data_IF_527015744118
#
_entry.id   IF_527015744118
#
_cell.length_a   1.000
_cell.length_b   1.000
_cell.length_c   1.000
_cell.angle_alpha   90.00
_cell.angle_beta   90.00
_cell.angle_gamma   90.00
#
_symmetry.space_group_name_H-M   'P 1'
#
loop_
_entity.id
_entity.type
_entity.pdbx_description
1 polymer ?
#
# COMPACT_ATOMS: atom_id res chain seq x y z
N UNK A 1 11.71 23.96 10.75
CA UNK A 1 11.49 22.36 10.19
C UNK A 1 13.18 22.11 10.32
N UNK A 2 13.89 21.34 10.78
CA UNK A 2 14.92 20.91 11.12
C UNK A 2 15.32 19.98 9.90
N UNK A 3 16.64 20.48 9.46
CA UNK A 3 17.26 19.32 7.85
C UNK A 3 16.78 17.99 8.32
N UNK A 4 16.89 17.08 9.19
CA UNK A 4 16.21 15.84 9.98
C UNK A 4 15.09 15.95 8.95
N UNK A 5 13.78 16.94 9.40
CA UNK A 5 12.46 16.25 9.19
C UNK A 5 12.39 16.58 7.19
N UNK A 6 13.19 17.29 6.98
CA UNK A 6 13.71 17.26 5.24
C UNK A 6 13.84 16.37 4.35
N UNK A 7 14.88 15.42 5.26
CA UNK A 7 15.33 14.23 4.94
C UNK A 7 14.28 13.20 4.98
N UNK A 8 13.92 12.91 5.71
CA UNK A 8 12.39 11.61 5.93
C UNK A 8 11.74 12.24 5.58
N UNK A 9 11.37 13.00 5.08
CA UNK A 9 10.04 13.32 4.46
C UNK A 9 10.07 13.10 2.40
N UNK A 10 11.47 13.41 2.12
CA UNK A 10 11.65 12.94 1.35
C UNK A 10 12.00 11.40 0.43
N UNK A 11 12.74 10.59 2.10
CA UNK A 11 12.18 8.97 1.52
C UNK A 11 11.03 8.76 2.00
N UNK A 12 9.77 8.96 2.54
CA UNK A 12 8.60 8.44 2.63
C UNK A 12 8.20 9.05 1.51
N UNK A 13 8.05 9.92 0.65
CA UNK A 13 7.75 9.92 -0.92
C UNK A 13 8.38 9.17 -1.65
N UNK A 14 9.64 9.15 -1.56
CA UNK A 14 10.28 8.29 -2.27
C UNK A 14 9.68 6.55 -2.40
N UNK A 15 9.67 5.86 -1.45
CA UNK A 15 9.03 4.79 -1.01
C UNK A 15 7.39 4.69 -1.10
N UNK A 16 6.36 6.05 -1.50
CA UNK A 16 5.86 6.00 -1.63
C UNK A 16 5.54 5.85 -3.28
N UNK A 17 5.88 6.44 -3.88
CA UNK A 17 6.29 7.34 -5.48
C UNK A 17 6.84 5.50 -6.09
N UNK A 18 7.74 4.62 -5.72
CA UNK A 18 8.38 3.86 -6.15
C UNK A 18 6.92 2.05 -5.73
N UNK A 19 6.39 2.65 -4.31
CA UNK A 19 5.14 1.33 -4.66
C UNK A 19 4.08 1.75 -5.60
N UNK A 20 3.73 3.06 -5.67
CA UNK A 20 2.74 3.64 -6.90
C UNK A 20 2.89 3.09 -8.23
N UNK A 21 4.24 3.63 -8.50
CA UNK A 21 4.77 3.24 -9.96
C UNK A 21 4.72 1.49 -10.19
N UNK A 22 4.90 0.97 -8.96
CA UNK A 22 5.52 -0.33 -9.16
C UNK A 22 3.91 -1.27 -9.55
N UNK A 23 2.72 -0.78 -8.79
CA UNK A 23 1.57 -1.67 -8.27
C UNK A 23 0.18 -1.03 -8.87
N UNK A 24 0.50 0.31 -9.32
CA UNK A 24 -0.46 0.91 -9.55
C UNK A 24 -1.30 0.42 -10.75
N UNK A 25 -0.58 -0.28 -11.86
CA UNK A 25 -1.22 -1.04 -13.02
C UNK A 25 -1.42 -2.22 -12.78
N UNK A 26 -1.54 -2.70 -11.42
CA UNK A 26 -2.40 -4.00 -10.90
C UNK A 26 -4.25 -3.58 -10.71
N UNK A 27 -3.90 -2.02 -10.33
CA UNK A 27 -5.42 -1.60 -9.88
C UNK A 27 -6.04 -1.12 -11.14
N UNK A 28 -5.57 -1.39 -12.77
CA UNK A 28 -6.36 -1.15 -13.21
C UNK A 28 -7.87 -1.47 -14.17
N UNK A 29 -8.20 -2.06 -13.49
CA UNK A 29 -9.50 -2.86 -13.16
C UNK A 29 -10.84 -1.89 -12.95
N UNK A 30 -10.23 -1.27 -12.10
CA UNK A 30 -11.13 0.30 -11.51
C UNK A 30 -11.42 1.43 -12.64
N UNK A 31 -12.95 1.66 -13.46
CA UNK A 31 -12.96 2.45 -13.65
C UNK A 31 -13.49 4.10 -12.88
N UNK A 32 -13.40 5.14 -13.58
CA UNK A 32 -13.33 6.00 -12.29
C UNK A 32 -12.28 7.17 -11.89
N UNK A 33 -12.60 7.93 -10.90
CA UNK A 33 -11.85 9.10 -11.06
C UNK A 33 -11.41 9.06 -9.82
N UNK A 34 -9.68 8.45 -9.14
CA UNK A 34 -9.43 8.57 -8.06
C UNK A 34 -8.03 9.10 -7.73
N UNK A 35 -7.53 9.55 -6.93
CA UNK A 35 -6.14 9.63 -6.74
C UNK A 35 -5.78 9.39 -5.02
N UNK A 36 -4.25 9.11 -4.79
CA UNK A 36 -4.50 9.16 -3.47
C UNK A 36 -3.23 9.83 -3.07
N UNK A 37 -2.97 9.87 -1.76
CA UNK A 37 -2.90 11.52 -0.93
C UNK A 37 -1.39 10.84 0.18
N UNK A 38 -0.38 11.52 -0.26
CA UNK A 38 0.81 11.41 1.68
C UNK A 38 0.40 13.04 2.10
N UNK A 39 -0.09 12.55 3.30
CA UNK A 39 -0.27 13.77 4.22
C UNK A 39 0.88 13.49 5.30
N UNK A 40 1.09 14.52 6.04
CA UNK A 40 1.85 14.81 7.07
C UNK A 40 1.16 14.48 8.53
N UNK A 41 1.60 14.82 9.92
CA UNK A 41 0.87 15.07 10.73
C UNK A 41 0.28 16.16 11.05
N UNK A 42 0.09 17.38 10.34
CA UNK A 42 -0.05 18.71 10.18
C UNK A 42 -1.66 17.92 9.43
N UNK A 43 -1.65 17.20 8.62
CA UNK A 43 -2.87 17.37 7.94
C UNK A 43 -2.81 17.69 6.41
N UNK A 44 -1.36 18.47 6.21
CA UNK A 44 -0.83 18.88 4.77
C UNK A 44 -0.70 17.38 4.13
N UNK A 45 -0.95 17.75 2.70
CA UNK A 45 -0.61 17.43 1.66
C UNK A 45 0.85 17.52 1.30
N UNK A 46 1.64 16.07 0.86
CA UNK A 46 3.07 16.23 0.85
C UNK A 46 2.74 15.90 -0.67
N UNK A 47 2.16 14.73 -1.06
CA UNK A 47 2.28 14.74 -2.42
C UNK A 47 0.85 13.83 -2.71
N UNK A 48 0.25 14.24 -4.21
CA UNK A 48 -0.71 13.71 -4.73
C UNK A 48 -0.33 12.76 -5.91
N UNK A 49 -0.79 11.84 -6.01
CA UNK A 49 -0.87 10.42 -7.27
C UNK A 49 -1.66 10.46 -8.05
N UNK A 50 -1.66 10.40 -9.29
CA UNK A 50 -2.92 10.30 -10.18
C UNK A 50 -2.36 9.10 -11.16
N UNK A 51 -3.07 7.52 -11.35
CA UNK A 51 -2.86 6.99 -12.16
C UNK A 51 -2.99 7.38 -13.83
N UNK A 52 -1.75 6.81 -14.43
CA UNK A 52 -1.23 7.50 -15.29
C UNK A 52 -2.32 7.09 -16.51
N UNK A 53 -3.51 6.59 -16.30
CA UNK A 53 -4.23 6.33 -17.09
C UNK A 53 -5.92 6.87 -16.97
N UNK A 54 -5.93 7.71 -16.18
CA UNK A 54 -7.03 8.78 -15.65
C UNK A 54 -6.54 9.87 -16.41
N UNK A 55 -7.42 10.49 -17.19
CA UNK A 55 -7.94 11.77 -17.87
C UNK A 55 -7.87 12.39 -16.79
N UNK A 56 -6.97 13.14 -16.11
CA UNK A 56 -7.20 14.44 -15.16
C UNK A 56 -7.79 15.51 -15.67
N UNK A 57 -7.60 16.04 -17.44
CA UNK A 57 -7.89 16.95 -17.87
C UNK A 57 -9.80 17.23 -18.16
N UNK A 58 -10.69 16.45 -17.76
CA UNK A 58 -11.79 16.54 -17.73
C UNK A 58 -12.90 16.84 -15.93
N UNK A 59 -12.18 16.49 -15.19
CA UNK A 59 -12.27 17.06 -14.24
C UNK A 59 -10.77 17.72 -13.06
N UNK A 60 -11.32 19.04 -13.18
CA UNK A 60 -10.65 20.24 -13.29
C UNK A 60 -10.67 20.11 -11.10
N UNK A 61 -11.56 19.61 -10.68
CA UNK A 61 -11.34 19.72 -9.55
C UNK A 61 -10.38 19.35 -8.73
N UNK A 62 -10.11 17.86 -8.82
CA UNK A 62 -8.48 17.34 -8.36
C UNK A 62 -7.81 18.12 -8.42
N UNK A 63 -7.12 18.44 -9.58
CA UNK A 63 -6.07 19.69 -9.52
C UNK A 63 -5.82 21.21 -9.05
N UNK A 64 -7.17 21.55 -8.56
CA UNK A 64 -7.72 22.78 -8.34
C UNK A 64 -7.41 22.71 -7.02
N UNK A 65 -7.89 21.15 -6.19
CA UNK A 65 -8.18 21.52 -5.15
C UNK A 65 -6.96 20.51 -3.79
N UNK A 66 -6.62 19.65 -4.95
CA UNK A 66 -5.95 18.77 -4.32
C UNK A 66 -4.48 18.85 -5.00
N UNK A 67 -3.23 19.79 -4.34
CA UNK A 67 -1.72 20.25 -4.27
C UNK A 67 -1.10 19.75 -3.35
N UNK A 68 0.40 19.55 -3.19
CA UNK A 68 0.86 19.88 -2.15
C UNK A 68 0.99 20.88 -1.28
N UNK A 69 0.70 20.66 -0.17
CA UNK A 69 0.88 22.34 0.87
C UNK A 69 -0.66 22.75 1.37
N UNK A 70 -1.73 22.08 0.37
CA UNK A 70 -3.19 22.01 1.15
C UNK A 70 -3.54 21.11 2.51
N UNK A 71 -4.03 21.76 3.38
CA UNK A 71 -4.10 21.70 4.62
C UNK A 71 -5.74 21.14 4.47
N UNK A 72 -5.70 19.66 5.13
CA UNK A 72 -7.08 18.13 5.18
C UNK A 72 -7.43 18.82 6.79
N UNK A 73 -7.06 19.59 7.68
CA UNK A 73 -7.51 19.66 8.97
C UNK A 73 -9.03 20.35 9.04
N UNK A 74 -9.85 20.21 9.95
CA UNK A 74 -11.26 20.41 10.18
C UNK A 74 -11.54 21.71 9.64
N UNK A 75 -11.16 22.79 9.94
CA UNK A 75 -11.22 24.20 9.94
C UNK A 75 -10.97 24.36 8.26
N UNK A 76 -10.37 23.85 7.91
CA UNK A 76 -9.74 24.17 6.15
C UNK A 76 -11.32 23.56 5.14
N UNK A 77 -11.36 21.96 5.76
CA UNK A 77 -12.43 21.31 4.77
C UNK A 77 -13.60 20.84 5.84
N UNK A 78 -13.53 20.85 6.97
CA UNK A 78 -14.66 20.23 7.86
C UNK A 78 -14.29 18.87 8.10
N UNK A 79 -15.51 18.18 8.19
CA UNK A 79 -15.31 16.38 8.24
C UNK A 79 -14.85 15.92 7.40
N UNK A 80 -13.60 15.03 7.27
CA UNK A 80 -13.54 14.50 6.36
C UNK A 80 -12.51 13.15 6.92
N UNK A 81 -12.26 11.74 6.27
CA UNK A 81 -11.61 10.81 6.74
C UNK A 81 -10.61 10.84 7.24
N UNK A 82 -9.59 12.09 6.52
CA UNK A 82 -7.81 11.89 7.30
C UNK A 82 -7.82 12.48 8.69
N UNK A 83 -8.78 13.61 8.85
CA UNK A 83 -9.32 14.48 10.36
C UNK A 83 -9.22 13.44 11.39
N UNK A 84 -10.60 12.22 10.85
CA UNK A 84 -11.03 11.27 11.88
C UNK A 84 -10.21 10.29 11.51
N UNK A 85 -9.32 9.66 11.10
CA UNK A 85 -7.89 8.96 11.37
C UNK A 85 -7.10 9.86 12.02
N UNK A 86 -6.70 10.85 11.75
CA UNK A 86 -5.93 11.14 13.05
C UNK A 86 -6.26 11.03 14.46
N UNK A 87 -7.62 11.64 14.68
CA UNK A 87 -8.66 11.65 15.98
C UNK A 87 -8.54 10.13 16.42
N UNK A 88 -9.25 9.05 15.74
CA UNK A 88 -9.35 7.97 16.23
C UNK A 88 -7.40 6.92 16.10
N UNK A 89 -6.85 7.27 15.23
CA UNK A 89 -6.18 6.38 14.94
C UNK A 89 -6.14 5.46 14.51
N UNK A 90 -7.12 5.15 13.54
CA UNK A 90 -7.56 4.01 12.90
C UNK A 90 -7.63 4.40 11.39
N UNK A 91 -7.67 2.73 10.65
CA UNK A 91 -8.29 3.85 8.96
C UNK A 91 -9.90 3.32 9.08
N UNK A 92 -10.15 4.68 8.28
CA UNK A 92 -11.59 5.37 8.29
C UNK A 92 -12.13 5.36 6.82
N UNK A 93 -13.05 5.13 6.38
CA UNK A 93 -13.88 5.36 5.11
C UNK A 93 -14.73 6.22 5.80
N UNK A 94 -14.97 7.36 5.11
CA UNK A 94 -15.99 7.83 4.62
C UNK A 94 -16.94 8.34 3.35
N UNK A 95 -17.95 8.22 3.45
CA UNK A 95 -18.81 8.36 2.62
C UNK A 95 -19.55 9.63 2.22
N UNK A 96 -19.74 10.21 1.07
CA UNK A 96 -20.15 11.59 0.63
C UNK A 96 -20.98 12.35 1.74
N UNK A 97 -21.66 11.92 1.94
CA UNK A 97 -22.77 12.48 2.42
C UNK A 97 -22.38 13.02 3.96
N UNK A 98 -21.59 12.26 4.90
CA UNK A 98 -20.71 12.75 5.68
C UNK A 98 -19.67 13.85 5.52
N UNK A 99 -19.41 14.45 4.38
CA UNK A 99 -18.82 15.47 4.40
C UNK A 99 -19.46 16.71 4.45
N UNK A 100 -19.43 18.21 5.03
CA UNK A 100 -19.52 19.18 5.70
C UNK A 100 -19.51 20.60 4.11
N UNK A 101 -18.38 19.84 3.43
CA UNK A 101 -17.90 20.96 2.69
C UNK A 101 -18.84 20.59 1.58
N UNK A 102 -19.22 21.42 0.70
CA UNK A 102 -19.50 20.79 -0.72
C UNK A 102 -18.30 20.72 -1.69
N UNK A 103 -17.36 20.88 -1.68
CA UNK A 103 -16.22 20.13 -2.87
C UNK A 103 -16.72 19.05 -2.39
N UNK A 104 -16.28 18.23 -1.31
CA UNK A 104 -16.32 16.89 -0.85
C UNK A 104 -17.85 16.01 -0.97
N UNK A 105 -18.67 16.42 -1.15
CA UNK A 105 -20.18 16.42 -1.17
C UNK A 105 -19.99 14.97 -2.44
N UNK A 106 -19.15 14.63 -3.30
CA UNK A 106 -19.37 13.85 -4.10
C UNK A 106 -18.14 12.70 -3.82
N UNK A 107 -17.59 13.06 -2.89
CA UNK A 107 -16.15 12.29 -2.78
C UNK A 107 -16.22 11.19 -1.57
N UNK A 108 -15.89 9.71 -2.00
CA UNK A 108 -15.62 8.67 -1.29
C UNK A 108 -14.47 9.10 -0.67
N UNK A 109 -14.02 8.80 0.70
CA UNK A 109 -12.39 8.54 0.87
C UNK A 109 -12.45 7.63 2.27
N UNK A 110 -11.19 7.24 1.61
CA UNK A 110 -10.42 6.17 2.90
C UNK A 110 -8.90 6.27 3.00
N UNK A 111 -8.79 6.86 4.34
CA UNK A 111 -7.22 7.45 5.07
C UNK A 111 -6.73 5.82 6.05
N UNK A 112 -5.77 5.76 5.79
CA UNK A 112 -4.73 4.76 7.02
C UNK A 112 -4.26 5.81 7.36
N UNK A 113 -4.00 5.99 8.57
CA UNK A 113 -2.76 6.37 9.45
C UNK A 113 -1.30 5.43 9.68
N UNK A 114 -0.82 6.27 9.28
CA UNK A 114 0.93 5.11 9.53
C UNK A 114 2.02 5.82 10.53
N UNK A 115 2.09 5.19 11.34
CA UNK A 115 3.27 5.17 12.90
C UNK A 115 4.86 4.38 12.14
N UNK A 116 5.49 5.77 11.82
CA UNK A 116 7.18 5.15 11.60
C UNK A 116 7.87 4.80 13.09
N UNK A 117 7.40 5.21 14.09
CA UNK A 117 8.08 5.34 14.94
C UNK A 117 8.56 6.68 15.55
N UNK A 118 8.44 7.76 14.32
CA UNK A 118 8.93 9.33 14.92
C UNK A 118 7.79 9.71 14.89
N UNK A 119 7.29 9.84 13.54
CA UNK A 119 6.13 10.67 12.88
C UNK A 119 4.52 9.98 12.14
N UNK A 120 3.73 10.80 12.56
CA UNK A 120 2.48 10.00 11.98
C UNK A 120 2.62 10.57 10.20
N UNK A 121 2.22 9.86 9.50
CA UNK A 121 1.89 9.90 8.10
C UNK A 121 0.87 9.13 7.77
N UNK A 122 -0.53 9.88 6.96
CA UNK A 122 -1.73 9.60 6.83
C UNK A 122 -1.70 9.18 5.06
N UNK A 123 -1.84 8.06 4.69
CA UNK A 123 -2.27 8.20 2.97
C UNK A 123 -3.66 7.59 3.14
N UNK A 124 -4.48 8.24 2.41
CA UNK A 124 -5.47 9.00 1.85
C UNK A 124 -5.94 8.03 0.62
N UNK A 125 -7.15 7.79 -0.13
CA UNK A 125 -7.78 7.66 -1.35
C UNK A 125 -8.79 8.24 -1.51
N UNK A 126 -8.84 8.68 -2.50
CA UNK A 126 -10.36 9.79 -2.76
C UNK A 126 -10.64 9.54 -4.24
N UNK A 127 -12.23 9.29 -4.38
CA UNK A 127 -12.83 8.48 -5.78
C UNK A 127 -14.03 8.82 -5.76
N UNK A 128 -14.08 9.35 -6.50
CA UNK A 128 -15.59 10.55 -7.24
C UNK A 128 -16.44 9.73 -7.35
N UNK A 129 -18.06 10.02 -7.20
CA UNK A 129 -18.92 9.87 -7.93
C UNK A 129 -19.25 7.86 -7.37
N UNK A 130 -18.34 6.94 -7.20
CA UNK A 130 -18.37 5.84 -6.90
C UNK A 130 -18.25 5.29 -5.41
N UNK A 131 -18.60 4.20 -4.40
CA UNK A 131 -17.96 3.71 -3.84
C UNK A 131 -16.66 3.18 -4.09
N UNK A 132 -15.37 3.63 -2.64
CA UNK A 132 -14.28 2.61 -2.74
C UNK A 132 -14.31 1.19 -2.68
N UNK A 133 -13.92 0.19 -3.75
CA UNK A 133 -13.67 -1.12 -3.87
C UNK A 133 -12.79 -1.56 -2.57
N UNK A 134 -13.29 -3.24 -2.16
CA UNK A 134 -12.31 -3.41 -1.20
C UNK A 134 -10.75 -3.56 -1.88
N UNK A 135 -10.72 -4.07 -2.56
CA UNK A 135 -9.76 -4.05 -3.78
C UNK A 135 -8.55 -2.62 -3.36
N UNK A 136 -9.35 -1.72 -4.12
CA UNK A 136 -8.39 -0.35 -3.37
C UNK A 136 -8.30 -0.29 -2.49
N UNK A 137 -9.17 -0.43 -1.18
CA UNK A 137 -8.77 -0.22 0.49
C UNK A 137 -7.54 -0.88 0.54
N UNK A 138 -7.83 -2.40 -0.05
CA UNK A 138 -6.95 -3.46 0.49
C UNK A 138 -5.37 -2.62 0.10
N UNK A 139 -5.02 -2.05 -1.20
CA UNK A 139 -4.48 -1.75 -2.05
C UNK A 139 -3.65 -0.47 -1.04
N UNK A 140 -4.58 0.51 -0.17
CA UNK A 140 -3.93 1.70 0.70
C UNK A 140 -3.83 0.59 1.78
N UNK A 141 -4.10 -0.38 2.20
CA UNK A 141 -3.54 -0.79 3.63
C UNK A 141 -2.45 -1.31 3.27
N UNK A 142 -2.21 -2.09 2.13
CA UNK A 142 -1.00 -2.59 1.48
C UNK A 142 -0.15 -1.81 1.84
N UNK A 143 -0.37 -0.65 0.54
CA UNK A 143 0.84 0.39 0.67
C UNK A 143 1.02 1.09 1.93
N UNK A 144 0.18 1.34 2.66
CA UNK A 144 0.39 1.63 4.00
C UNK A 144 1.54 0.35 5.17
N UNK A 145 1.28 -0.80 5.21
CA UNK A 145 2.34 -1.60 5.80
C UNK A 145 3.72 -1.57 5.31
N UNK A 146 4.02 -1.39 3.91
CA UNK A 146 4.79 -1.18 3.12
C UNK A 146 5.88 0.19 3.71
N UNK A 147 5.16 1.26 3.61
CA UNK A 147 5.48 2.11 4.40
C UNK A 147 6.23 2.38 5.81
N UNK A 148 5.15 1.54 6.54
CA UNK A 148 5.58 1.23 7.75
C UNK A 148 6.70 0.50 7.81
N UNK A 149 7.07 -0.82 7.21
CA UNK A 149 7.98 -1.90 7.41
C UNK A 149 9.58 -1.51 6.94
N UNK A 150 9.38 -0.55 6.37
CA UNK A 150 10.85 0.35 5.48
C UNK A 150 11.38 1.05 6.48
N UNK A 151 10.87 1.68 7.36
CA UNK A 151 11.60 2.56 8.71
C UNK A 151 12.16 1.58 9.58
N UNK A 152 11.68 0.62 9.50
CA UNK A 152 12.26 -0.52 10.67
C UNK A 152 13.36 -1.13 10.48
N UNK A 153 13.48 -0.80 8.61
CA UNK A 153 14.72 -1.65 8.43
C UNK A 153 16.34 -0.96 7.89
N UNK A 154 15.94 0.40 8.44
CA UNK A 154 17.41 1.36 8.59
C UNK A 154 17.94 1.40 10.10
N UNK A 155 17.21 0.54 10.48
CA UNK A 155 17.71 0.85 12.47
C UNK A 155 18.73 -0.53 12.57
N UNK A 156 18.38 -1.31 11.90
CA UNK A 156 19.04 -2.95 12.25
C UNK A 156 20.40 -2.55 11.13
N UNK A 157 21.44 -2.11 10.99
CA UNK A 157 22.86 -2.30 10.95
C UNK A 157 23.63 -2.62 12.28
N UNK A 158 22.77 -3.65 12.97
CA UNK A 158 23.69 -4.20 14.09
C UNK A 158 23.91 -5.77 13.98
N UNK A 159 25.11 -6.48 13.63
CA UNK A 159 25.83 -7.73 13.59
C UNK A 159 25.34 -8.56 11.74
N UNK A 160 27.21 -8.24 11.29
CA UNK A 160 27.24 -8.76 10.08
C UNK A 160 27.32 -10.43 10.14
N UNK A 161 26.23 -11.08 10.70
CA UNK A 161 26.05 -12.73 11.00
C UNK A 161 25.09 -13.42 10.96
N UNK A 162 23.76 -12.82 9.84
CA UNK A 162 22.47 -13.58 9.79
C UNK A 162 22.91 -13.46 8.29
N UNK A 163 23.39 -14.68 8.02
CA UNK A 163 23.14 -15.06 6.25
C UNK A 163 21.77 -14.83 6.31
N UNK A 164 20.94 -14.18 5.88
CA UNK A 164 20.21 -13.92 5.34
C UNK A 164 19.41 -14.83 4.11
N UNK A 165 18.54 -15.64 4.82
CA UNK A 165 18.33 -16.91 3.33
C UNK A 165 17.44 -16.37 2.37
N UNK A 166 18.15 -15.81 1.26
CA UNK A 166 17.74 -15.12 -0.05
C UNK A 166 16.79 -16.47 -0.19
N UNK A 167 15.28 -16.33 -0.85
CA UNK A 167 14.75 -17.07 -1.40
C UNK A 167 14.99 -17.41 -3.11
N UNK A 168 15.47 -18.61 -3.32
CA UNK A 168 15.52 -19.07 -4.28
C UNK A 168 14.70 -19.26 -5.57
N UNK A 169 15.14 -19.09 -6.58
CA UNK A 169 14.08 -19.31 -7.66
C UNK A 169 12.96 -20.52 -7.90
N UNK A 170 13.19 -21.47 -7.30
CA UNK A 170 12.03 -22.24 -6.93
C UNK A 170 11.11 -21.77 -5.87
N UNK A 171 11.56 -21.35 -5.08
CA UNK A 171 10.58 -20.77 -3.32
C UNK A 171 9.84 -19.44 -4.18
N UNK A 172 10.13 -18.83 -5.28
CA UNK A 172 9.39 -17.61 -6.17
C UNK A 172 8.71 -18.62 -6.74
N UNK A 173 9.03 -19.84 -7.38
CA UNK A 173 7.74 -20.17 -8.16
C UNK A 173 7.17 -21.16 -7.44
N UNK A 174 7.53 -21.58 -6.26
CA UNK A 174 5.91 -22.04 -5.64
C UNK A 174 5.23 -20.63 -5.42
N UNK A 175 5.89 -19.72 -4.39
CA UNK A 175 4.77 -18.54 -4.28
C UNK A 175 4.09 -18.16 -4.92
N UNK A 176 4.66 -17.99 -6.00
CA UNK A 176 3.62 -17.16 -7.63
C UNK A 176 2.32 -18.68 -7.74
N UNK A 177 2.73 -19.99 -7.72
CA UNK A 177 1.27 -20.83 -7.38
C UNK A 177 0.38 -20.68 -6.58
N UNK A 178 0.85 -20.58 -5.19
CA UNK A 178 0.21 -20.54 -4.31
C UNK A 178 -0.62 -19.12 -4.33
N UNK A 179 -0.01 -18.63 -5.12
CA UNK A 179 -0.63 -16.60 -4.73
C UNK A 179 -1.41 -16.96 -5.96
N UNK A 180 -1.81 -17.98 -6.96
CA UNK A 180 -2.77 -18.64 -7.90
C UNK A 180 -3.66 -19.31 -7.38
N UNK A 181 -3.81 -19.59 -5.91
CA UNK A 181 -4.69 -20.22 -5.03
C UNK A 181 -4.60 -21.78 -5.41
N UNK A 182 -3.50 -22.11 -5.79
CA UNK A 182 -3.43 -23.70 -6.39
C UNK A 182 -2.97 -24.63 -4.73
N UNK A 183 -3.23 -25.93 -4.30
CA UNK A 183 -2.65 -26.68 -4.00
C UNK A 183 -1.67 -27.44 -4.04
N UNK A 184 -0.94 -27.83 -2.81
CA UNK A 184 0.32 -28.43 -2.72
C UNK A 184 0.53 -29.74 -4.14
N UNK A 185 -0.38 -30.35 -4.18
CA UNK A 185 -0.85 -31.35 -5.31
C UNK A 185 -0.85 -30.90 -7.03
N UNK A 186 -1.41 -30.05 -6.92
CA UNK A 186 -1.59 -28.86 -8.26
C UNK A 186 -0.38 -28.07 -8.53
N UNK A 187 0.74 -27.87 -7.86
CA UNK A 187 1.66 -27.36 -7.56
C UNK A 187 2.72 -28.64 -8.10
N UNK A 188 2.86 -29.46 -7.19
CA UNK A 188 3.80 -30.79 -7.54
C UNK A 188 3.62 -31.21 -8.67
N UNK A 189 2.12 -31.51 -9.59
CA UNK A 189 2.32 -32.12 -11.08
C UNK A 189 2.84 -30.68 -11.94
N UNK A 190 2.60 -29.47 -11.76
CA UNK A 190 2.57 -28.16 -12.44
C UNK A 190 3.86 -28.03 -12.87
N UNK A 191 4.86 -28.35 -12.04
CA UNK A 191 6.70 -28.38 -11.40
C UNK A 191 6.91 -29.65 -12.00
N UNK A 192 5.82 -30.68 -12.19
CA UNK A 192 6.71 -31.96 -12.11
C UNK A 192 7.96 -32.37 -11.16
N UNK A 193 7.53 -31.92 -9.27
CA UNK A 193 7.77 -32.42 -8.29
C UNK A 193 7.39 -33.10 -7.55
N UNK A 194 7.85 -33.88 -6.54
CA UNK A 194 7.29 -34.64 -5.78
C UNK A 194 6.04 -33.77 -4.85
N UNK A 195 4.88 -33.92 -4.39
CA UNK A 195 4.62 -33.58 -2.98
C UNK A 195 5.48 -32.93 -1.65
N UNK A 196 6.00 -33.98 -1.92
CA UNK A 196 7.17 -33.48 -0.19
C UNK A 196 7.78 -32.49 -0.98
N UNK A 197 8.52 -32.42 -1.76
CA UNK A 197 9.15 -31.62 -2.41
C UNK A 197 8.58 -29.62 -1.89
N UNK A 198 7.15 -30.30 -2.75
CA UNK A 198 6.39 -28.44 -2.33
C UNK A 198 6.46 -28.19 -1.01
N UNK A 199 6.18 -29.33 -0.10
CA UNK A 199 5.86 -29.31 1.47
C UNK A 199 7.46 -28.57 1.93
N UNK A 200 8.23 -29.46 1.75
CA UNK A 200 9.09 -29.05 1.73
C UNK A 200 9.95 -27.66 1.55
N UNK A 201 9.65 -27.00 0.52
CA UNK A 201 9.82 -25.69 0.17
C UNK A 201 9.01 -24.85 0.85
N UNK A 202 8.00 -24.63 0.97
CA UNK A 202 6.49 -24.13 1.63
C UNK A 202 7.27 -23.64 3.14
N UNK A 203 7.45 -24.96 3.85
CA UNK A 203 8.11 -24.66 4.95
C UNK A 203 8.79 -23.77 5.37
N UNK A 204 10.07 -24.48 4.38
CA UNK A 204 11.32 -23.37 3.93
C UNK A 204 11.13 -22.00 3.82
N UNK A 205 10.12 -21.44 3.34
CA UNK A 205 9.47 -20.20 2.53
C UNK A 205 8.87 -19.62 4.19
N UNK A 206 8.30 -20.39 5.06
CA UNK A 206 7.70 -19.82 6.26
C UNK A 206 8.20 -19.63 7.42
N UNK A 207 9.45 -20.23 7.42
CA UNK A 207 10.79 -19.78 7.72
C UNK A 207 11.34 -18.70 8.06
N UNK A 208 11.67 -18.84 6.41
CA UNK A 208 12.70 -17.63 5.60
C UNK A 208 11.55 -16.46 6.30
N UNK A 209 10.49 -15.89 5.42
CA UNK A 209 9.62 -15.24 6.27
C UNK A 209 9.24 -14.83 7.65
N UNK A 210 9.59 -15.79 8.46
CA UNK A 210 8.57 -16.17 10.00
C UNK A 210 7.15 -15.82 9.55
N UNK A 211 6.63 -16.79 9.10
CA UNK A 211 4.99 -16.66 9.02
C UNK A 211 4.75 -18.18 9.35
N UNK A 212 3.23 -18.12 9.63
CA UNK A 212 2.50 -19.69 9.65
C UNK A 212 1.15 -20.05 8.64
N UNK A 213 1.15 -19.01 7.39
CA UNK A 213 0.47 -19.37 6.82
C UNK A 213 0.77 -19.17 5.23
N UNK A 214 0.02 -20.27 4.68
CA UNK A 214 0.66 -19.90 2.71
C UNK A 214 -0.09 -17.93 2.44
N UNK A 215 -0.93 -17.60 3.06
CA UNK A 215 -1.52 -16.18 2.88
C UNK A 215 -0.42 -15.59 3.07
N UNK A 216 -0.31 -15.64 4.28
CA UNK A 216 0.81 -14.49 4.84
C UNK A 216 2.25 -14.72 3.97
N UNK A 217 2.71 -15.66 3.60
CA UNK A 217 3.70 -16.12 2.64
C UNK A 217 3.85 -15.33 1.61
N UNK A 218 2.69 -15.12 1.19
CA UNK A 218 2.58 -14.51 -0.56
C UNK A 218 2.37 -13.48 0.29
N UNK A 219 1.79 -12.71 1.07
CA UNK A 219 1.48 -11.05 1.19
C UNK A 219 3.19 -10.83 1.90
N UNK A 220 3.56 -11.43 2.20
CA UNK A 220 5.28 -10.77 2.63
C UNK A 220 6.19 -10.76 1.39
N UNK A 221 6.08 -12.29 0.90
CA UNK A 221 6.49 -12.30 -0.55
C UNK A 221 6.59 -10.65 -1.68
N UNK A 222 5.14 -10.40 -1.47
CA UNK A 222 4.55 -9.29 -2.45
C UNK A 222 5.36 -8.34 -1.73
N UNK A 223 5.10 -7.86 -0.24
CA UNK A 223 5.38 -6.67 0.11
C UNK A 223 6.96 -6.60 -0.03
N UNK A 224 7.79 -7.64 -0.10
CA UNK A 224 9.30 -7.78 -0.17
C UNK A 224 10.02 -7.82 -1.52
N UNK A 225 8.61 -7.40 -2.31
CA UNK A 225 8.84 -7.36 -3.89
C UNK A 225 10.17 -8.82 -4.47
N UNK A 226 9.24 -9.76 -3.46
CA UNK A 226 10.21 -11.24 -4.29
C UNK A 226 9.30 -11.90 -5.67
N UNK A 227 8.00 -11.60 -5.45
CA UNK A 227 6.75 -11.82 -6.33
C UNK A 227 5.84 -10.84 -6.75
N UNK A 228 5.75 -10.43 -7.64
CA UNK A 228 5.02 -9.73 -8.24
C UNK A 228 3.33 -10.27 -8.69
N UNK A 229 2.33 -8.90 -8.23
CA UNK A 229 0.99 -9.25 -8.91
C UNK A 229 0.76 -9.57 -10.04
N UNK A 230 1.24 -8.80 -11.27
CA UNK A 230 1.68 -8.89 -12.37
C UNK A 230 1.70 -10.64 -13.21
N UNK A 231 2.82 -11.26 -11.88
CA UNK A 231 3.00 -12.62 -11.93
C UNK A 231 2.12 -13.55 -11.74
N UNK A 232 0.69 -12.95 -11.14
CA UNK A 232 -0.12 -13.93 -11.03
C UNK A 232 -0.96 -14.28 -11.82
N UNK A 233 -1.33 -13.70 -13.06
CA UNK A 233 -2.07 -13.73 -14.56
C UNK A 233 -1.37 -14.60 -15.85
N UNK A 234 -0.25 -14.39 -15.29
CA UNK A 234 0.68 -15.55 -16.55
C UNK A 234 0.50 -16.72 -16.38
#
# INVERSE_FOLDING_TARGET
>A
MSCENRQKKKEYLAIFKNFMYKYIDAIRVERGYYCFLVLNEELTILDVFFPRWINISGHCIFKKYLKSGVSFCSKSVGTNAVFIAKQSNTPVYLDPQFHYCNVLKEWHEYCVPIWDGYNKVYVALIRVGHPISSALKGFVDLLAKNMCCTSYTQGFSGSKNDLSKKLTQQHKLILKRIAQGMTDEQIACELEISLSTVRFHTQNIFKIFNVGTRIEAVMKAIIQNEIFISDLYD
#
